data_IF_774617736319
#
_entry.id   IF_774617736319
#
_cell.length_a   1.000
_cell.length_b   1.000
_cell.length_c   1.000
_cell.angle_alpha   90.00
_cell.angle_beta   90.00
_cell.angle_gamma   90.00
#
_symmetry.space_group_name_H-M   'P 1'
#
loop_
_entity.id
_entity.type
_entity.pdbx_description
1 polymer ?
#
# COMPACT_ATOMS: atom_id res chain seq x y z
N UNK A 1 11.04 26.03 -12.55
CA UNK A 1 10.62 25.35 -12.11
C UNK A 1 10.43 23.98 -13.47
N UNK A 2 11.56 23.37 -13.56
CA UNK A 2 11.26 22.02 -14.74
C UNK A 2 10.91 20.67 -13.99
N UNK A 3 9.81 20.17 -15.39
CA UNK A 3 9.00 18.95 -15.04
C UNK A 3 9.97 17.96 -15.98
N UNK A 4 10.01 16.89 -15.30
CA UNK A 4 10.32 15.59 -15.97
C UNK A 4 9.23 14.75 -15.74
N UNK A 5 8.54 14.18 -16.88
CA UNK A 5 7.17 13.35 -17.08
C UNK A 5 7.80 11.78 -17.41
N UNK A 6 8.31 10.64 -16.40
CA UNK A 6 8.01 9.11 -16.86
C UNK A 6 7.03 8.09 -17.13
N UNK A 7 6.94 7.46 -17.89
CA UNK A 7 6.44 6.06 -17.07
C UNK A 7 7.14 5.28 -16.66
N UNK A 8 6.26 4.49 -15.52
CA UNK A 8 6.18 3.50 -15.21
C UNK A 8 7.09 1.97 -15.53
N UNK A 9 8.32 1.55 -15.43
CA UNK A 9 9.13 0.54 -16.02
C UNK A 9 9.53 0.93 -17.70
N UNK A 10 9.16 1.94 -18.15
CA UNK A 10 9.74 2.33 -19.36
C UNK A 10 10.57 3.31 -19.37
N UNK A 11 11.74 2.68 -19.76
CA UNK A 11 13.04 3.66 -20.58
C UNK A 11 12.55 5.24 -21.30
N UNK A 12 13.43 6.57 -20.38
CA UNK A 12 12.96 7.15 -21.38
C UNK A 12 14.48 7.97 -21.81
N UNK A 13 14.76 8.05 -22.78
CA UNK A 13 15.66 9.50 -23.09
C UNK A 13 15.60 10.33 -22.92
N UNK A 14 17.05 11.25 -22.46
CA UNK A 14 16.82 12.79 -22.59
C UNK A 14 18.20 13.47 -23.04
N UNK A 15 18.24 14.10 -23.56
CA UNK A 15 19.22 15.50 -23.99
C UNK A 15 20.00 15.90 -22.72
N UNK A 16 21.63 15.89 -23.07
CA UNK A 16 22.47 16.27 -22.16
C UNK A 16 21.63 17.74 -21.07
N UNK A 17 21.23 18.51 -22.00
CA UNK A 17 20.65 19.88 -21.66
C UNK A 17 19.33 19.95 -20.67
N UNK A 18 18.42 18.72 -21.15
CA UNK A 18 17.43 18.56 -19.86
C UNK A 18 17.67 18.06 -18.56
N UNK A 19 18.73 17.58 -18.58
CA UNK A 19 19.26 16.91 -17.14
C UNK A 19 20.98 16.87 -16.78
N UNK A 20 21.20 18.23 -16.51
CA UNK A 20 22.21 18.81 -16.09
C UNK A 20 23.05 17.53 -15.21
N UNK A 21 24.00 17.57 -14.98
CA UNK A 21 24.90 16.47 -14.56
C UNK A 21 24.91 16.34 -13.12
N UNK A 22 24.53 17.58 -12.14
CA UNK A 22 24.10 17.83 -11.33
C UNK A 22 23.04 17.31 -10.66
N UNK A 23 21.80 17.00 -11.18
CA UNK A 23 20.52 16.70 -11.72
C UNK A 23 20.45 15.32 -11.50
N UNK A 24 21.49 14.65 -12.46
CA UNK A 24 22.02 13.25 -12.70
C UNK A 24 22.58 12.62 -11.60
N UNK A 25 23.68 13.18 -11.00
CA UNK A 25 24.56 12.91 -9.65
C UNK A 25 23.56 12.86 -8.64
N UNK A 26 22.36 13.82 -8.55
CA UNK A 26 21.44 13.57 -7.24
C UNK A 26 20.55 12.83 -7.20
N UNK A 27 19.61 12.00 -8.42
CA UNK A 27 19.45 11.02 -8.74
C UNK A 27 19.68 9.89 -8.88
N UNK A 28 21.27 9.46 -9.32
CA UNK A 28 22.00 8.31 -8.76
C UNK A 28 22.28 8.13 -7.13
N UNK A 29 22.38 9.41 -6.54
CA UNK A 29 23.15 8.88 -5.09
C UNK A 29 21.74 8.77 -4.10
N UNK A 30 20.36 9.39 -4.39
CA UNK A 30 19.77 10.07 -3.52
C UNK A 30 18.23 8.64 -3.79
N UNK A 31 18.01 8.39 -4.92
CA UNK A 31 16.97 7.90 -5.58
C UNK A 31 17.23 6.56 -6.42
N UNK A 32 18.44 6.31 -6.64
CA UNK A 32 18.50 4.87 -7.03
C UNK A 32 17.68 3.42 -7.02
N UNK A 33 16.81 3.55 -5.66
CA UNK A 33 16.10 2.80 -5.32
C UNK A 33 15.13 2.84 -6.34
N UNK A 34 14.89 3.97 -6.49
CA UNK A 34 13.32 3.94 -7.11
C UNK A 34 13.51 4.17 -8.98
N UNK A 35 14.75 4.95 -9.52
CA UNK A 35 14.88 5.00 -10.66
C UNK A 35 16.44 4.60 -10.96
N UNK A 36 16.55 3.44 -12.03
CA UNK A 36 17.73 3.50 -13.03
C UNK A 36 17.97 4.57 -13.77
N UNK A 37 19.43 5.72 -13.38
CA UNK A 37 20.04 6.40 -14.48
C UNK A 37 21.10 6.09 -15.25
N UNK A 38 21.35 5.94 -16.24
CA UNK A 38 22.46 6.04 -17.48
C UNK A 38 22.80 6.75 -17.65
N UNK A 39 23.94 7.52 -17.61
CA UNK A 39 25.02 8.72 -18.14
C UNK A 39 25.18 9.03 -19.52
N UNK A 40 24.82 10.28 -20.61
CA UNK A 40 25.25 10.04 -21.23
C UNK A 40 26.54 9.50 -22.06
N UNK A 41 26.82 8.43 -22.78
CA UNK A 41 28.20 8.65 -23.31
C UNK A 41 28.45 9.10 -24.66
N UNK A 42 30.02 10.29 -24.77
CA UNK A 42 30.25 10.39 -25.85
C UNK A 42 30.75 9.59 -27.18
N UNK A 43 31.34 8.63 -26.39
CA UNK A 43 31.67 7.42 -27.17
C UNK A 43 30.71 6.86 -27.99
N UNK A 44 29.31 6.83 -27.36
CA UNK A 44 28.59 5.62 -28.01
C UNK A 44 27.37 6.90 -28.67
N UNK A 45 27.53 8.32 -28.06
CA UNK A 45 26.31 9.10 -28.59
C UNK A 45 24.91 8.78 -28.22
N UNK A 46 25.15 8.38 -27.19
CA UNK A 46 23.51 8.24 -25.82
C UNK A 46 23.53 9.43 -24.87
N UNK A 47 21.83 9.10 -25.21
CA UNK A 47 21.35 10.48 -24.56
C UNK A 47 21.76 9.95 -23.09
N UNK A 48 20.59 11.24 -21.66
CA UNK A 48 20.80 10.20 -20.64
C UNK A 48 19.86 9.17 -20.21
N UNK A 49 19.51 7.94 -20.11
CA UNK A 49 18.46 7.05 -19.65
C UNK A 49 17.91 7.09 -18.64
N UNK A 50 16.37 7.23 -18.07
CA UNK A 50 15.95 7.24 -16.96
C UNK A 50 14.50 6.50 -16.80
N UNK A 51 15.12 5.27 -15.81
CA UNK A 51 14.21 3.96 -16.13
C UNK A 51 13.22 3.94 -14.85
N UNK A 52 12.20 4.14 -14.38
CA UNK A 52 11.56 3.78 -13.20
C UNK A 52 11.43 2.44 -12.96
N UNK A 53 11.96 2.08 -11.10
CA UNK A 53 11.48 0.67 -10.94
C UNK A 53 10.38 0.12 -10.57
N UNK A 54 9.30 0.35 -10.55
CA UNK A 54 8.20 -0.29 -10.42
C UNK A 54 7.35 1.21 -8.82
N UNK A 55 7.53 2.30 -9.32
CA UNK A 55 7.41 3.12 -8.63
C UNK A 55 6.63 4.05 -9.31
N UNK A 56 5.59 4.74 -8.63
CA UNK A 56 4.72 5.56 -9.21
C UNK A 56 4.49 7.54 -8.36
N UNK A 57 4.49 8.24 -8.42
CA UNK A 57 4.14 9.17 -7.95
C UNK A 57 5.40 11.02 -8.19
N UNK A 58 5.95 11.31 -7.44
CA UNK A 58 6.63 12.67 -7.17
C UNK A 58 7.90 12.92 -6.36
N UNK A 59 9.13 13.18 -7.43
CA UNK A 59 10.64 13.15 -6.87
C UNK A 59 10.96 14.45 -6.96
N UNK A 60 10.75 15.44 -6.04
CA UNK A 60 11.74 16.87 -5.97
C UNK A 60 12.50 16.92 -5.63
N UNK A 61 13.63 16.60 -6.39
CA UNK A 61 15.18 16.19 -7.15
C UNK A 61 15.77 17.80 -6.41
N UNK A 62 15.30 19.00 -6.71
CA UNK A 62 15.71 20.37 -6.51
C UNK A 62 14.43 21.01 -6.63
N UNK A 63 14.03 22.23 -5.26
CA UNK A 63 13.37 23.09 -5.37
C UNK A 63 12.25 23.95 -6.53
N UNK A 64 13.31 23.40 -8.04
CA UNK A 64 13.09 24.20 -9.21
C UNK A 64 13.14 22.75 -10.20
N UNK A 65 13.03 21.52 -10.16
CA UNK A 65 13.42 19.88 -10.61
C UNK A 65 12.26 18.71 -10.24
N UNK A 66 11.63 18.43 -10.64
CA UNK A 66 10.27 17.86 -9.97
C UNK A 66 10.70 16.38 -11.43
N UNK A 67 10.53 15.42 -11.18
CA UNK A 67 10.67 14.09 -11.89
C UNK A 67 8.71 13.65 -11.24
N UNK A 68 7.93 13.13 -12.31
CA UNK A 68 6.54 12.84 -12.01
C UNK A 68 6.83 11.68 -12.85
N UNK A 69 6.11 10.43 -12.09
CA UNK A 69 6.16 8.84 -13.04
C UNK A 69 4.67 8.46 -12.75
N UNK A 70 4.12 8.25 -13.83
CA UNK A 70 2.75 8.09 -14.34
C UNK A 70 2.82 6.42 -14.34
N UNK A 71 1.67 5.74 -13.68
CA UNK A 71 1.47 4.51 -13.95
C UNK A 71 1.48 3.93 -15.17
N UNK A 72 1.86 3.05 -15.58
CA UNK A 72 1.34 2.62 -17.08
C UNK A 72 -0.53 1.81 -17.41
N UNK A 73 -0.79 1.95 -16.49
CA UNK A 73 -2.42 1.66 -16.52
C UNK A 73 -3.04 2.75 -16.53
N UNK A 74 -4.46 3.26 -16.21
CA UNK A 74 -5.42 4.27 -16.10
C UNK A 74 -5.27 4.62 -14.59
N UNK A 75 -4.99 5.63 -13.85
CA UNK A 75 -5.05 6.19 -12.57
C UNK A 75 -6.54 5.39 -12.01
N UNK A 76 -7.47 5.44 -12.53
CA UNK A 76 -8.86 4.91 -11.74
C UNK A 76 -8.21 3.41 -11.06
N UNK A 77 -7.57 2.84 -11.84
CA UNK A 77 -7.85 1.22 -11.33
C UNK A 77 -6.46 1.48 -9.95
N UNK A 78 -5.22 2.34 -10.14
CA UNK A 78 -4.27 2.76 -8.82
C UNK A 78 -5.46 3.19 -7.80
N UNK A 79 -6.46 3.79 -8.04
CA UNK A 79 -7.24 4.74 -6.93
C UNK A 79 -8.18 3.46 -6.28
N UNK A 80 -8.64 2.89 -7.51
CA UNK A 80 -9.85 1.56 -7.01
C UNK A 80 -8.46 0.35 -6.25
N UNK A 81 -7.42 -0.04 -6.28
CA UNK A 81 -6.47 -0.76 -5.51
C UNK A 81 -6.38 -0.03 -3.67
N UNK A 82 -6.24 1.39 -3.92
CA UNK A 82 -6.27 1.84 -2.85
C UNK A 82 -7.21 2.16 -2.00
N UNK A 83 -8.28 2.22 -2.41
CA UNK A 83 -9.39 2.13 -1.68
C UNK A 83 -10.12 1.06 -1.11
N UNK A 84 -9.70 -0.01 -1.96
CA UNK A 84 -9.61 -1.72 -1.76
C UNK A 84 -8.82 -1.89 -0.24
N UNK A 85 -7.79 -1.71 -0.70
CA UNK A 85 -6.45 -1.64 0.48
C UNK A 85 -6.85 -1.11 1.83
N UNK A 86 -7.08 0.34 1.51
CA UNK A 86 -7.05 1.17 3.23
C UNK A 86 -8.87 0.82 3.36
N UNK A 87 -9.50 0.33 3.22
CA UNK A 87 -11.31 0.20 2.85
C UNK A 87 -11.38 1.62 3.48
N UNK A 88 -11.81 2.33 2.94
CA UNK A 88 -11.72 3.48 2.37
C UNK A 88 -13.13 4.09 2.60
N UNK A 89 -14.20 2.98 1.89
CA UNK A 89 -15.28 3.00 2.01
C UNK A 89 -16.01 3.38 1.17
N UNK A 90 -15.02 4.40 -0.25
CA UNK A 90 -15.71 5.51 -0.75
C UNK A 90 -16.03 4.82 -2.28
N UNK A 91 -16.16 4.01 -2.41
CA UNK A 91 -17.39 3.44 -3.40
C UNK A 91 -18.62 4.88 -4.05
N UNK A 92 -19.10 5.22 -3.25
CA UNK A 92 -19.50 6.18 -3.64
C UNK A 92 -19.51 7.62 -3.37
N UNK A 93 -17.88 7.74 -3.64
CA UNK A 93 -16.72 8.89 -4.07
C UNK A 93 -16.18 8.84 -5.27
N UNK A 94 -16.39 7.56 -6.10
CA UNK A 94 -15.66 6.93 -7.02
C UNK A 94 -16.69 8.08 -8.54
N UNK A 95 -17.47 8.03 -8.32
CA UNK A 95 -18.53 9.34 -8.98
C UNK A 95 -17.39 10.50 -8.94
N UNK A 96 -17.54 11.01 -7.96
CA UNK A 96 -16.70 12.24 -7.53
C UNK A 96 -15.32 12.32 -8.11
N UNK A 97 -14.97 11.20 -8.13
CA UNK A 97 -13.48 10.79 -8.51
C UNK A 97 -13.15 10.53 -9.99
N UNK A 98 -13.52 10.36 -10.80
CA UNK A 98 -14.09 10.44 -12.25
C UNK A 98 -13.19 11.81 -12.81
N UNK A 99 -12.36 12.28 -12.34
CA UNK A 99 -11.77 13.59 -12.49
C UNK A 99 -10.16 13.32 -11.98
N UNK A 100 -10.16 12.51 -11.49
CA UNK A 100 -8.59 12.52 -10.72
C UNK A 100 -8.09 12.04 -11.97
N UNK A 101 -7.53 13.08 -12.87
CA UNK A 101 -6.48 12.52 -14.08
C UNK A 101 -4.68 12.37 -13.20
N UNK A 102 -4.38 12.52 -12.20
CA UNK A 102 -3.09 13.10 -11.45
C UNK A 102 -3.16 11.80 -10.62
N UNK A 103 -1.89 11.81 -9.75
CA UNK A 103 -1.69 10.98 -8.83
C UNK A 103 -2.04 12.08 -7.60
N UNK A 104 -1.13 12.78 -7.55
CA UNK A 104 -1.27 14.44 -6.71
C UNK A 104 -2.82 14.70 -6.41
N UNK A 105 -3.76 14.14 -7.04
CA UNK A 105 -5.27 14.53 -6.55
C UNK A 105 -5.52 13.71 -5.62
N UNK A 106 -5.21 12.25 -6.05
CA UNK A 106 -5.17 11.10 -4.70
C UNK A 106 -4.49 11.42 -3.75
N UNK A 107 -3.09 12.08 -3.78
CA UNK A 107 -2.48 12.66 -2.10
C UNK A 107 -3.19 13.75 -1.81
N UNK A 108 -3.94 14.84 -2.63
CA UNK A 108 -4.54 15.98 -1.52
C UNK A 108 -5.72 15.55 -1.38
N UNK A 109 -6.59 14.47 -2.06
CA UNK A 109 -7.84 13.99 -1.17
C UNK A 109 -7.64 13.42 0.37
N UNK A 110 -6.90 12.34 0.53
CA UNK A 110 -6.62 11.53 1.44
C UNK A 110 -6.04 12.14 2.06
N UNK A 111 -4.90 13.36 2.15
CA UNK A 111 -4.16 14.12 3.15
C UNK A 111 -5.78 15.02 3.17
N UNK A 112 -6.52 16.07 2.61
CA UNK A 112 -7.65 16.24 2.99
C UNK A 112 -8.64 15.49 3.93
N UNK A 113 -8.88 14.25 3.66
CA UNK A 113 -9.43 13.19 4.50
C UNK A 113 -9.41 12.94 5.75
N UNK A 114 -7.80 12.50 5.97
CA UNK A 114 -6.97 12.49 7.00
C UNK A 114 -6.90 13.96 7.59
N UNK A 115 -7.14 15.58 7.46
CA UNK A 115 -6.88 16.53 8.32
C UNK A 115 -8.27 16.57 8.79
N UNK A 116 -9.58 16.40 8.42
CA UNK A 116 -11.10 16.33 8.67
C UNK A 116 -11.38 15.94 9.67
N UNK A 117 -10.62 14.28 9.15
CA UNK A 117 -10.77 13.45 10.37
C UNK A 117 -10.02 14.00 11.90
N UNK A 118 -8.70 14.40 11.81
CA UNK A 118 -7.78 14.78 13.05
C UNK A 118 -9.07 15.78 13.19
N UNK A 119 -9.13 16.83 12.83
CA UNK A 119 -10.14 17.95 13.22
C UNK A 119 -11.56 17.77 13.89
N UNK A 120 -11.92 16.74 13.35
CA UNK A 120 -13.56 15.86 14.19
C UNK A 120 -13.21 15.39 15.48
N UNK A 121 -11.98 14.53 15.29
CA UNK A 121 -11.41 13.76 16.60
C UNK A 121 -10.88 14.83 17.83
N UNK A 122 -10.73 15.77 16.98
CA UNK A 122 -10.21 16.94 18.25
C UNK A 122 -11.06 17.67 19.17
N UNK A 123 -12.43 18.21 18.33
CA UNK A 123 -13.26 18.68 18.66
C UNK A 123 -14.31 17.94 19.41
N UNK A 124 -14.19 16.39 19.28
CA UNK A 124 -15.04 15.36 20.17
C UNK A 124 -14.15 15.27 21.47
N UNK A 125 -12.97 15.90 21.61
CA UNK A 125 -11.51 15.06 22.43
C UNK A 125 -10.78 13.90 22.17
N UNK A 126 -9.53 14.05 21.98
CA UNK A 126 -8.66 13.55 22.09
C UNK A 126 -8.59 12.46 22.84
N UNK A 127 -8.18 10.80 22.71
CA UNK A 127 -8.19 9.60 23.43
C UNK A 127 -7.27 9.77 24.07
N UNK A 128 -7.24 9.22 25.42
CA UNK A 128 -7.04 9.45 26.52
C UNK A 128 -6.50 8.56 27.38
N UNK A 129 -5.36 7.83 27.68
CA UNK A 129 -4.84 6.57 28.51
C UNK A 129 -3.99 7.15 29.76
N UNK A 130 -4.11 6.17 30.81
CA UNK A 130 -3.09 6.33 31.74
C UNK A 130 -1.44 5.39 31.19
N UNK A 131 -0.85 6.41 31.04
CA UNK A 131 0.26 6.16 31.26
C UNK A 131 1.10 6.15 32.57
N UNK A 132 2.23 5.37 32.91
CA UNK A 132 2.95 4.56 34.16
C UNK A 132 4.32 5.11 34.25
N UNK A 133 4.09 6.69 35.47
CA UNK A 133 5.13 7.37 35.16
C UNK A 133 5.73 6.91 36.36
N UNK A 134 7.52 7.17 36.27
CA UNK A 134 7.97 6.39 37.81
C UNK A 134 9.19 8.69 37.75
N UNK A 135 8.72 9.31 38.68
CA UNK A 135 9.24 10.54 38.69
C UNK A 135 9.32 10.92 40.21
N UNK A 136 10.61 11.70 40.82
CA UNK A 136 10.96 11.68 42.19
C UNK A 136 10.29 13.30 42.51
N UNK A 137 9.28 13.19 43.19
CA UNK A 137 8.19 13.82 43.64
C UNK A 137 8.65 14.86 45.12
N UNK A 138 8.23 16.32 45.45
CA UNK A 138 8.23 16.59 46.64
C UNK A 138 6.97 16.15 47.22
N UNK A 139 5.69 16.71 46.26
CA UNK A 139 4.79 15.51 47.32
C UNK A 139 4.31 13.87 46.66
N UNK A 140 3.73 13.01 47.93
CA UNK A 140 3.63 11.51 47.45
C UNK A 140 1.90 11.95 46.43
N UNK A 141 2.70 11.18 45.53
CA UNK A 141 1.53 10.68 44.17
C UNK A 141 1.27 9.58 43.72
N UNK A 142 0.41 8.94 43.68
CA UNK A 142 1.04 7.00 43.49
C UNK A 142 1.45 6.29 44.87
N UNK A 143 1.94 4.91 44.23
CA UNK A 143 2.77 4.18 44.94
C UNK A 143 3.90 4.98 45.20
N UNK A 144 4.73 4.73 46.41
CA UNK A 144 6.21 5.21 47.03
C UNK A 144 6.79 4.21 46.82
N UNK A 145 7.57 4.14 45.76
CA UNK A 145 9.01 2.65 45.89
C UNK A 145 10.05 3.11 46.83
N UNK A 146 9.25 2.64 48.10
CA UNK A 146 10.09 2.53 49.71
C UNK A 146 11.31 2.06 48.81
N UNK A 147 12.02 0.73 48.32
CA UNK A 147 12.92 0.42 47.81
C UNK A 147 14.19 1.45 47.16
N UNK A 148 13.54 2.26 46.28
CA UNK A 148 14.67 3.34 46.34
C UNK A 148 14.71 4.41 47.23
N UNK A 149 13.81 4.76 48.17
CA UNK A 149 14.20 5.86 48.77
C UNK A 149 15.05 5.44 49.69
N UNK A 150 14.97 4.21 50.16
CA UNK A 150 15.59 3.65 51.30
C UNK A 150 17.32 3.56 50.79
N UNK A 151 17.50 3.65 49.50
CA UNK A 151 18.49 3.85 48.97
C UNK A 151 19.49 5.43 48.97
N UNK A 152 18.63 6.07 49.18
CA UNK A 152 18.99 7.54 49.17
C UNK A 152 18.03 8.66 49.74
N UNK A 153 17.89 7.98 51.65
CA UNK A 153 17.17 8.85 52.26
C UNK A 153 17.33 10.28 52.37
N UNK A 154 18.69 10.49 51.93
CA UNK A 154 18.89 12.14 52.29
C UNK A 154 18.45 12.90 51.11
N UNK A 155 17.08 12.31 50.10
CA UNK A 155 16.72 12.83 49.30
C UNK A 155 15.24 13.56 49.28
N UNK A 156 14.85 14.77 49.78
CA UNK A 156 13.69 14.98 49.85
C UNK A 156 12.50 14.93 48.64
N UNK A 157 13.14 14.45 47.86
CA UNK A 157 12.38 14.21 46.19
C UNK A 157 11.83 12.46 46.44
N UNK A 158 10.75 11.94 46.90
CA UNK A 158 9.83 10.58 46.77
C UNK A 158 10.18 10.44 45.58
N UNK A 159 11.01 8.88 45.42
CA UNK A 159 10.21 7.75 44.05
C UNK A 159 9.38 7.52 44.27
N UNK A 160 8.15 8.21 43.18
CA UNK A 160 6.63 7.81 42.71
C UNK A 160 6.38 6.89 41.79
N UNK A 161 6.25 6.22 41.95
CA UNK A 161 5.38 5.62 40.56
C UNK A 161 3.37 5.84 40.45
N UNK A 162 3.30 6.56 39.62
CA UNK A 162 1.97 7.00 38.92
C UNK A 162 0.99 7.25 37.95
N UNK A 163 0.02 6.83 37.29
CA UNK A 163 -0.15 7.09 36.28
C UNK A 163 -0.99 8.21 36.04
N UNK A 164 -0.61 9.17 35.15
CA UNK A 164 -1.13 10.39 34.28
C UNK A 164 -2.18 9.88 33.21
N UNK A 165 -3.52 10.54 33.68
CA UNK A 165 -4.28 10.52 32.61
C UNK A 165 -4.01 11.70 31.23
N UNK A 166 -3.49 11.18 30.35
CA UNK A 166 -2.54 12.18 29.35
C UNK A 166 -3.47 11.65 27.96
N UNK A 167 -3.51 12.83 27.17
CA UNK A 167 -3.42 12.63 25.35
C UNK A 167 -2.18 11.89 24.88
N UNK A 168 -1.04 12.84 25.94
CA UNK A 168 0.21 12.50 24.77
C UNK A 168 0.62 10.91 24.77
N UNK A 169 -0.08 10.35 24.29
CA UNK A 169 0.10 8.82 23.73
C UNK A 169 0.27 8.38 22.31
N UNK A 170 0.89 7.32 22.03
CA UNK A 170 1.33 7.06 20.36
C UNK A 170 -0.07 7.30 19.18
N UNK A 171 -1.28 6.55 20.15
CA UNK A 171 -2.15 6.97 19.45
C UNK A 171 -2.80 8.57 18.94
N UNK A 172 -1.92 9.78 19.57
CA UNK A 172 -2.40 10.82 19.18
C UNK A 172 -1.22 11.42 18.37
N UNK A 173 0.20 11.15 18.98
CA UNK A 173 1.17 11.37 18.37
C UNK A 173 1.74 11.26 17.15
N UNK A 174 1.65 10.12 16.47
CA UNK A 174 1.36 9.77 15.56
C UNK A 174 0.65 10.62 14.58
N UNK A 175 -0.40 10.98 14.84
CA UNK A 175 -1.19 12.02 14.07
C UNK A 175 -0.69 13.51 13.38
N UNK A 176 -0.11 13.78 14.67
CA UNK A 176 0.83 14.75 14.50
C UNK A 176 2.05 14.67 13.76
N UNK A 177 2.46 13.55 13.73
CA UNK A 177 3.84 13.23 12.64
C UNK A 177 3.52 13.52 11.54
N UNK A 178 2.51 12.28 11.10
CA UNK A 178 1.86 12.88 9.75
C UNK A 178 1.82 13.67 9.42
N UNK A 179 0.90 14.43 9.98
CA UNK A 179 0.89 15.79 9.95
C UNK A 179 1.48 16.68 9.41
N UNK A 180 2.77 17.13 10.26
CA UNK A 180 4.17 17.20 10.32
C UNK A 180 4.81 16.97 8.66
N UNK A 181 4.65 15.49 8.39
CA UNK A 181 5.43 15.20 7.38
C UNK A 181 4.52 16.03 6.34
N UNK A 182 3.32 15.90 6.23
CA UNK A 182 2.63 15.99 4.93
C UNK A 182 3.09 17.97 5.00
N UNK A 183 3.09 18.54 6.13
CA UNK A 183 3.39 19.62 5.84
C UNK A 183 4.53 20.17 5.24
N UNK A 184 5.49 19.49 5.18
CA UNK A 184 6.69 19.39 3.74
C UNK A 184 6.38 19.14 3.27
N UNK A 185 5.24 18.09 2.17
CA UNK A 185 5.28 18.09 0.90
C UNK A 185 4.05 19.08 0.57
N UNK A 186 4.27 20.15 0.59
CA UNK A 186 3.33 21.14 -0.26
C UNK A 186 3.39 21.54 -1.31
N UNK A 187 4.11 20.97 -2.22
CA UNK A 187 4.01 21.10 -3.44
C UNK A 187 2.82 20.56 -4.26
N UNK A 188 2.29 19.34 -3.60
CA UNK A 188 1.17 18.25 -4.22
C UNK A 188 0.04 18.98 -3.98
N UNK A 189 0.13 19.73 -2.84
CA UNK A 189 -1.17 19.73 -2.07
C UNK A 189 -1.81 20.86 -2.76
N UNK A 190 -3.30 20.96 -2.77
CA UNK A 190 -4.46 22.18 -3.15
C UNK A 190 -4.00 23.27 -2.11
N UNK A 191 -4.33 24.58 -2.29
CA UNK A 191 -4.39 25.92 -1.21
C UNK A 191 -5.56 25.10 0.25
N UNK A 192 -6.65 25.04 -0.29
CA UNK A 192 -7.89 23.92 0.77
C UNK A 192 -7.27 23.04 1.97
N UNK A 193 -6.55 21.95 1.38
CA UNK A 193 -6.11 20.90 1.40
C UNK A 193 -4.82 21.52 2.36
N UNK A 194 -3.67 22.26 2.33
CA UNK A 194 -2.40 23.16 2.88
C UNK A 194 -3.30 23.73 4.39
N UNK A 195 -4.54 24.21 4.21
CA UNK A 195 -5.00 25.12 5.18
C UNK A 195 -5.83 24.15 6.21
N UNK A 196 -6.94 22.63 5.69
CA UNK A 196 -6.64 22.18 6.49
C UNK A 196 -6.15 21.31 7.14
N UNK A 197 -4.68 21.20 6.68
CA UNK A 197 -4.01 20.22 7.51
C UNK A 197 -2.68 21.06 8.77
N UNK A 198 -2.60 22.85 8.05
CA UNK A 198 -2.05 23.37 9.11
C UNK A 198 -3.39 23.63 10.55
N UNK A 199 -4.26 23.76 10.03
CA UNK A 199 -5.36 23.64 11.18
C UNK A 199 -5.43 22.53 12.13
N UNK A 200 -5.67 20.79 11.58
CA UNK A 200 -5.45 19.73 11.86
C UNK A 200 -3.49 19.92 12.88
N UNK A 201 -2.57 20.39 12.22
CA UNK A 201 -1.51 20.19 12.88
C UNK A 201 -1.61 21.09 14.28
N UNK A 202 -2.21 22.19 14.24
CA UNK A 202 -2.22 23.62 15.28
C UNK A 202 -3.11 23.00 16.43
N UNK A 203 -4.37 21.86 15.63
CA UNK A 203 -5.20 21.59 16.91
C UNK A 203 -4.58 20.26 18.16
N UNK A 204 -3.12 19.60 17.46
CA UNK A 204 -2.78 18.83 18.41
C UNK A 204 -1.73 19.54 18.95
N UNK A 205 -0.76 20.53 18.35
CA UNK A 205 0.42 21.12 18.75
C UNK A 205 0.42 21.56 20.00
N UNK A 206 1.08 21.46 20.81
CA UNK A 206 1.04 22.03 22.88
C UNK A 206 0.37 20.99 23.45
N UNK A 207 -0.57 20.21 22.70
CA UNK A 207 -1.25 18.81 23.65
C UNK A 207 -0.36 17.88 23.52
N UNK A 208 0.12 17.61 22.43
CA UNK A 208 0.86 15.80 21.68
C UNK A 208 2.12 16.54 21.11
N UNK A 209 2.99 15.54 21.94
CA UNK A 209 4.33 15.62 22.06
C UNK A 209 4.95 15.11 19.92
N UNK A 210 5.46 15.82 19.76
CA UNK A 210 5.90 15.78 18.03
C UNK A 210 7.23 14.75 18.33
N UNK A 211 7.43 13.03 18.31
CA UNK A 211 7.35 12.26 18.29
C UNK A 211 7.73 11.58 16.82
N UNK A 212 9.11 11.09 16.45
CA UNK A 212 8.96 10.72 14.98
C UNK A 212 8.58 8.96 15.08
N UNK A 213 7.49 8.43 14.19
CA UNK A 213 6.90 7.47 14.04
C UNK A 213 7.57 6.67 12.37
N UNK A 214 7.06 5.44 12.17
CA UNK A 214 7.29 4.97 11.16
C UNK A 214 6.13 3.98 10.73
N UNK A 215 5.48 3.85 9.66
CA UNK A 215 4.34 3.01 9.13
C UNK A 215 4.30 1.56 10.34
N UNK A 216 5.03 1.02 10.53
CA UNK A 216 5.15 -0.24 11.31
C UNK A 216 4.89 0.12 12.91
N UNK A 217 4.07 0.98 13.54
CA UNK A 217 4.79 1.46 14.55
C UNK A 217 3.05 1.55 14.66
N UNK A 218 2.28 1.79 13.39
CA UNK A 218 0.39 1.43 12.88
C UNK A 218 0.01 0.38 13.58
N UNK A 219 0.89 -0.73 13.33
CA UNK A 219 0.36 -1.97 13.79
C UNK A 219 -0.10 -2.98 15.10
N UNK A 220 0.66 -1.73 16.15
CA UNK A 220 0.56 -2.51 17.01
C UNK A 220 -0.58 -1.98 18.07
N UNK A 221 -1.07 -1.20 17.34
CA UNK A 221 -2.69 0.00 17.67
C UNK A 221 -4.00 -1.69 18.04
N UNK A 222 -4.09 -1.10 19.29
CA UNK A 222 -5.75 -1.70 19.40
C UNK A 222 -7.00 -0.99 19.65
N UNK A 223 -7.89 -1.60 18.92
CA UNK A 223 -9.38 -0.58 18.82
C UNK A 223 -10.33 -1.27 19.54
N UNK A 224 -11.01 -0.53 20.03
CA UNK A 224 -11.60 -0.88 21.16
C UNK A 224 -13.23 0.43 21.04
N UNK A 225 -14.16 0.10 21.50
CA UNK A 225 -15.43 1.29 21.74
C UNK A 225 -14.95 3.10 21.76
N UNK A 226 -13.82 3.20 22.18
CA UNK A 226 -13.70 4.85 22.45
C UNK A 226 -12.84 5.45 21.67
N UNK A 227 -12.05 4.53 20.81
CA UNK A 227 -10.98 4.97 19.77
C UNK A 227 -10.88 4.39 18.49
N UNK A 228 -12.17 3.91 18.04
CA UNK A 228 -12.85 2.94 17.09
C UNK A 228 -12.73 3.66 15.59
N UNK A 229 -12.98 5.22 16.22
CA UNK A 229 -12.81 6.16 14.55
C UNK A 229 -11.22 6.63 14.22
N UNK A 230 -10.28 6.02 15.41
CA UNK A 230 -8.87 6.34 14.90
C UNK A 230 -9.12 5.05 14.10
N UNK A 231 -8.93 4.09 13.46
CA UNK A 231 -8.82 3.17 12.89
C UNK A 231 -8.61 3.48 11.52
N UNK A 232 -9.47 4.62 11.47
CA UNK A 232 -9.57 5.00 9.93
C UNK A 232 -8.56 5.84 9.77
N UNK A 233 -8.12 6.65 10.54
CA UNK A 233 -7.06 7.59 10.81
C UNK A 233 -5.72 7.05 11.06
N UNK A 234 -5.82 6.51 11.94
CA UNK A 234 -4.16 5.24 11.73
C UNK A 234 -3.50 4.56 10.16
N UNK A 235 -5.12 4.38 9.36
CA UNK A 235 -4.84 3.61 8.26
C UNK A 235 -4.20 4.30 7.19
N UNK A 236 -4.75 6.06 7.36
CA UNK A 236 -4.48 6.94 6.53
C UNK A 236 -3.21 7.83 7.22
N UNK A 237 -2.65 7.90 8.33
CA UNK A 237 -1.32 7.57 8.62
C UNK A 237 -0.11 6.70 8.07
N UNK A 238 -0.91 5.30 8.33
CA UNK A 238 0.53 4.28 7.80
C UNK A 238 0.54 4.80 6.49
N UNK A 239 -0.73 4.90 5.25
CA UNK A 239 -0.64 5.27 4.24
C UNK A 239 0.68 6.39 3.69
N UNK A 240 0.50 7.26 4.65
CA UNK A 240 1.09 8.43 3.95
C UNK A 240 2.77 8.02 4.84
N UNK A 241 2.97 7.24 5.97
CA UNK A 241 4.42 6.69 6.71
C UNK A 241 5.21 5.84 5.72
N UNK A 242 4.42 4.98 5.29
CA UNK A 242 4.65 4.36 4.13
C UNK A 242 5.47 4.96 2.76
N UNK A 243 4.29 5.96 2.29
CA UNK A 243 4.62 6.36 0.69
C UNK A 243 5.16 8.13 0.91
N UNK A 244 5.40 8.48 2.28
CA UNK A 244 6.57 10.00 2.47
C UNK A 244 8.08 9.13 2.18
N UNK A 245 8.86 9.22 1.26
CA UNK A 245 10.25 8.95 1.76
C UNK A 245 10.73 10.25 2.55
N UNK A 246 12.13 9.94 3.12
CA UNK A 246 12.94 10.81 3.82
C UNK A 246 13.73 11.92 3.12
N UNK A 247 13.31 13.21 2.32
CA UNK A 247 14.38 13.58 1.33
C UNK A 247 16.15 13.97 2.54
N UNK A 248 16.75 13.25 0.97
CA UNK A 248 18.33 13.04 1.37
C UNK A 248 18.74 14.92 1.04
N UNK A 249 17.75 15.50 0.27
CA UNK A 249 18.54 17.31 0.75
C UNK A 249 18.87 17.79 1.55
N UNK A 250 19.82 18.91 1.56
CA UNK A 250 20.73 19.35 2.46
C UNK A 250 19.78 20.75 2.79
N UNK A 251 18.96 21.40 3.50
CA UNK A 251 18.16 23.10 3.55
C UNK A 251 17.39 22.68 4.23
N UNK A 252 16.60 23.96 4.42
CA UNK A 252 15.44 24.47 5.29
C UNK A 252 13.96 24.32 4.30
N UNK A 253 14.49 24.26 3.11
CA UNK A 253 12.86 24.10 2.47
C UNK A 253 13.15 22.88 1.62
N UNK A 254 12.95 21.76 2.09
CA UNK A 254 12.97 20.62 1.69
C UNK A 254 11.23 19.60 1.47
N UNK A 255 11.17 19.54 0.36
CA UNK A 255 9.41 19.08 0.04
C UNK A 255 10.17 17.44 -0.10
N UNK A 256 8.79 16.63 0.14
CA UNK A 256 9.18 15.29 0.66
C UNK A 256 8.73 14.60 -0.80
N UNK A 257 9.48 13.35 -1.32
CA UNK A 257 9.18 12.87 -2.44
C UNK A 257 7.41 11.77 -1.92
N UNK A 258 6.86 11.73 -2.94
CA UNK A 258 5.72 10.52 -2.16
C UNK A 258 5.46 9.63 -3.46
N UNK A 259 5.71 8.64 -3.23
CA UNK A 259 5.91 7.48 -4.18
C UNK A 259 5.43 6.32 -3.56
N UNK A 260 4.46 5.68 -4.56
CA UNK A 260 3.74 4.32 -4.59
C UNK A 260 4.75 3.16 -4.90
N UNK A 261 4.70 2.28 -4.76
CA UNK A 261 5.55 0.99 -4.93
C UNK A 261 4.20 0.34 -5.38
N UNK A 262 4.03 0.45 -6.40
CA UNK A 262 2.33 -0.45 -7.65
C UNK A 262 2.78 -2.00 -6.96
N UNK A 263 3.54 -2.60 -6.75
CA UNK A 263 3.92 -4.00 -6.89
C UNK A 263 2.86 -4.67 -5.63
N UNK A 264 3.84 -3.45 -4.77
CA UNK A 264 3.14 -3.73 -3.31
C UNK A 264 1.88 -3.52 -3.07
N UNK A 265 1.37 -2.51 -4.14
CA UNK A 265 0.24 -2.05 -4.04
C UNK A 265 -0.97 -3.27 -3.95
N UNK A 266 -0.69 -3.57 -6.10
CA UNK A 266 -0.78 -4.75 -6.53
C UNK A 266 -1.06 -6.00 -5.23
N UNK A 267 -0.09 -6.72 -4.79
CA UNK A 267 -0.29 -7.54 -3.22
C UNK A 267 -1.09 -7.09 -2.47
N UNK A 268 -1.34 -6.49 -1.74
CA UNK A 268 -1.82 -5.66 -0.64
C UNK A 268 -3.60 -5.59 -1.09
N UNK A 269 -3.57 -5.63 -2.41
CA UNK A 269 -5.17 -5.36 -3.13
C UNK A 269 -5.31 -6.71 -3.40
N UNK A 270 -4.33 -7.80 -3.94
CA UNK A 270 -5.04 -9.18 -4.17
C UNK A 270 -5.55 -9.65 -2.87
N UNK A 271 -4.58 -9.53 -1.98
CA UNK A 271 -4.68 -10.07 -0.82
C UNK A 271 -6.61 -9.29 0.27
N UNK A 272 -6.60 -7.91 0.13
CA UNK A 272 -7.28 -7.53 0.49
C UNK A 272 -8.92 -8.16 0.29
N UNK A 273 -8.82 -8.32 -1.57
CA UNK A 273 -9.90 -8.52 -2.11
C UNK A 273 -10.41 -10.42 -1.82
N UNK A 274 -9.17 -11.04 -1.98
CA UNK A 274 -9.13 -12.12 -1.48
C UNK A 274 -10.38 -12.35 -0.40
N UNK A 275 -9.29 -11.97 0.57
CA UNK A 275 -10.21 -11.67 2.31
C UNK A 275 -11.61 -10.78 2.45
N UNK A 276 -12.10 -10.47 1.49
CA UNK A 276 -13.48 -10.25 1.99
C UNK A 276 -14.53 -11.31 0.92
N UNK A 277 -13.73 -11.83 -0.12
CA UNK A 277 -14.56 -12.54 -1.33
C UNK A 277 -14.55 -13.97 -1.11
N UNK A 278 -13.40 -14.68 -0.12
CA UNK A 278 -13.37 -15.91 0.43
C UNK A 278 -14.79 -16.42 0.61
N UNK A 279 -14.81 -18.10 0.48
CA UNK A 279 -15.28 -18.50 1.14
C UNK A 279 -14.93 -18.89 2.45
N UNK A 280 -16.28 -18.72 3.38
CA UNK A 280 -16.14 -18.99 5.11
C UNK A 280 -14.52 -20.42 5.34
N UNK A 281 -14.94 -21.46 4.17
CA UNK A 281 -14.20 -22.92 4.62
C UNK A 281 -12.52 -22.32 4.25
N UNK A 282 -11.99 -21.51 3.82
CA UNK A 282 -11.09 -20.63 3.58
C UNK A 282 -10.58 -19.61 4.31
N UNK A 283 -9.18 -19.35 4.47
CA UNK A 283 -8.35 -17.95 4.85
C UNK A 283 -7.32 -17.94 4.03
N UNK A 284 -7.01 -16.70 3.76
CA UNK A 284 -5.84 -16.09 3.05
C UNK A 284 -4.92 -15.68 4.23
N UNK A 285 -3.68 -16.09 4.27
CA UNK A 285 -2.57 -14.42 4.70
C UNK A 285 -1.51 -14.33 3.92
N UNK A 286 -1.28 -13.10 4.38
CA UNK A 286 0.09 -12.36 3.41
C UNK A 286 1.64 -12.61 4.03
N UNK A 287 2.28 -11.99 3.09
CA UNK A 287 3.75 -12.15 3.56
C UNK A 287 3.94 -13.13 4.77
N UNK A 288 3.92 -14.22 4.44
CA UNK A 288 3.79 -14.92 5.61
C UNK A 288 5.30 -15.42 5.32
N UNK A 289 6.17 -15.62 6.61
CA UNK A 289 7.58 -15.92 6.66
C UNK A 289 7.67 -17.43 6.74
N UNK A 290 8.68 -18.09 6.13
CA UNK A 290 9.36 -19.23 6.34
C UNK A 290 10.66 -19.45 6.82
N UNK A 291 11.07 -20.01 8.20
CA UNK A 291 12.45 -19.99 8.30
C UNK A 291 12.81 -21.71 7.47
N UNK A 292 13.78 -21.21 6.99
CA UNK A 292 14.48 -22.05 6.08
C UNK A 292 16.06 -22.73 7.04
N UNK A 293 16.41 -21.53 7.83
CA UNK A 293 17.48 -21.67 8.52
C UNK A 293 17.51 -20.53 9.20
N UNK A 294 18.38 -20.23 10.76
CA UNK A 294 18.31 -18.99 11.62
C UNK A 294 18.52 -17.89 10.72
N UNK A 295 19.31 -18.22 9.66
CA UNK A 295 19.60 -16.14 8.58
C UNK A 295 19.28 -16.49 7.83
N UNK A 296 18.38 -17.50 6.92
CA UNK A 296 17.60 -17.55 5.83
C UNK A 296 15.88 -17.95 6.03
N UNK A 297 15.09 -16.44 5.98
CA UNK A 297 13.69 -16.68 5.70
C UNK A 297 13.41 -16.35 4.14
N UNK A 298 12.40 -16.90 3.96
CA UNK A 298 11.52 -16.92 2.68
C UNK A 298 10.28 -16.12 3.25
N UNK A 299 9.85 -15.32 2.14
CA UNK A 299 9.11 -14.19 2.23
C UNK A 299 7.67 -14.71 1.08
N UNK A 300 6.70 -15.34 1.66
CA UNK A 300 5.85 -15.68 0.53
C UNK A 300 4.44 -14.78 0.59
N UNK A 301 4.33 -14.30 -0.93
CA UNK A 301 2.89 -13.20 -1.01
C UNK A 301 2.18 -13.33 -0.25
N UNK A 302 1.40 -14.78 -0.75
CA UNK A 302 0.04 -15.15 -0.33
C UNK A 302 -0.02 -16.66 -0.46
N UNK A 303 -0.91 -16.83 0.93
CA UNK A 303 -0.99 -18.46 1.09
C UNK A 303 -2.00 -18.72 1.16
N UNK A 304 -2.41 -19.52 0.74
CA UNK A 304 -4.07 -20.08 0.59
C UNK A 304 -4.44 -21.31 1.68
N UNK A 305 -5.45 -21.08 2.60
CA UNK A 305 -5.09 -22.32 4.00
C UNK A 305 -6.65 -22.36 3.81
N UNK A 306 -7.33 -24.38 4.11
CA UNK A 306 -8.20 -24.72 4.57
C UNK A 306 -8.35 -24.08 6.17
N UNK A 307 -9.53 -23.67 6.41
CA UNK A 307 -10.09 -23.34 7.73
C UNK A 307 -9.91 -23.67 8.63
N UNK A 308 -10.03 -25.30 8.83
CA UNK A 308 -10.48 -26.22 9.66
C UNK A 308 -9.52 -26.63 10.12
N UNK A 309 -8.82 -27.60 9.06
CA UNK A 309 -7.51 -28.56 8.97
C UNK A 309 -6.30 -27.44 9.34
N UNK A 310 -6.23 -26.22 8.53
CA UNK A 310 -5.16 -25.38 8.30
C UNK A 310 -3.91 -25.79 7.62
N UNK A 311 -4.51 -26.66 6.51
CA UNK A 311 -3.68 -26.87 5.58
C UNK A 311 -3.90 -25.81 4.61
N UNK A 312 -2.24 -25.78 3.70
CA UNK A 312 -2.45 -24.86 3.25
C UNK A 312 -2.65 -25.82 1.49
N UNK A 313 -3.49 -24.86 0.95
CA UNK A 313 -4.11 -25.37 -0.55
C UNK A 313 -3.40 -25.06 -1.89
N UNK A 314 -2.75 -23.68 -1.54
CA UNK A 314 -2.19 -23.36 -2.99
C UNK A 314 -1.44 -22.14 -2.34
N UNK A 315 -0.04 -21.89 -3.10
CA UNK A 315 0.43 -20.81 -2.64
C UNK A 315 0.38 -19.48 -4.08
N UNK A 316 0.18 -18.55 -3.92
CA UNK A 316 -0.05 -17.55 -5.06
C UNK A 316 1.20 -16.32 -4.68
N UNK A 317 1.53 -15.62 -6.08
CA UNK A 317 2.62 -14.81 -5.94
C UNK A 317 2.25 -13.88 -6.75
N UNK A 318 2.09 -12.76 -6.03
CA UNK A 318 1.33 -11.42 -7.60
C UNK A 318 2.44 -10.96 -8.14
N UNK A 319 2.47 -10.59 -9.70
CA UNK A 319 3.34 -10.20 -10.00
C UNK A 319 2.78 -8.71 -11.30
N UNK A 320 3.15 -7.76 -10.79
CA UNK A 320 2.71 -6.42 -11.71
C UNK A 320 3.32 -5.78 -12.72
N UNK A 321 3.09 -7.06 -13.64
CA UNK A 321 3.88 -6.75 -14.78
C UNK A 321 3.13 -7.89 -15.89
N UNK A 322 3.48 -7.30 -17.62
CA UNK A 322 2.55 -7.50 -18.34
C UNK A 322 3.63 -8.46 -19.57
N UNK A 323 4.57 -9.48 -19.32
CA UNK A 323 5.17 -10.24 -20.24
C UNK A 323 4.23 -10.93 -21.11
N UNK A 324 5.20 -11.45 -22.07
CA UNK A 324 4.94 -12.23 -23.30
C UNK A 324 4.04 -13.60 -22.36
N UNK A 325 4.87 -13.37 -21.29
CA UNK A 325 4.98 -15.17 -19.99
C UNK A 325 5.71 -15.06 -19.52
N UNK A 326 5.64 -15.56 -17.98
CA UNK A 326 6.04 -16.10 -16.76
C UNK A 326 7.76 -16.18 -17.23
N UNK A 327 8.32 -15.48 -16.19
CA UNK A 327 9.69 -15.66 -16.22
C UNK A 327 10.27 -16.85 -15.49
N UNK A 328 11.66 -17.53 -15.76
CA UNK A 328 12.49 -18.39 -15.19
C UNK A 328 12.22 -18.85 -13.68
N UNK A 329 12.72 -17.27 -13.60
CA UNK A 329 12.53 -16.83 -12.13
C UNK A 329 11.43 -17.13 -11.06
N UNK A 330 10.45 -16.48 -12.06
CA UNK A 330 9.01 -16.44 -11.27
C UNK A 330 8.33 -17.56 -11.09
N UNK A 331 8.16 -18.78 -11.95
CA UNK A 331 8.05 -20.13 -12.05
C UNK A 331 8.92 -20.61 -11.07
N UNK A 332 10.58 -20.51 -11.06
CA UNK A 332 11.17 -21.63 -10.13
C UNK A 332 10.84 -20.42 -8.65
N UNK A 333 10.44 -19.43 -8.19
CA UNK A 333 10.15 -18.58 -7.13
C UNK A 333 8.80 -19.29 -6.59
N UNK A 334 7.48 -19.70 -7.42
CA UNK A 334 6.31 -20.22 -6.82
C UNK A 334 6.86 -21.76 -6.66
N UNK A 335 7.40 -22.34 -7.66
CA UNK A 335 7.59 -23.74 -7.34
C UNK A 335 8.36 -23.87 -5.81
N UNK A 336 9.36 -23.40 -5.92
CA UNK A 336 10.24 -23.59 -4.60
C UNK A 336 8.69 -22.78 -3.29
N UNK A 337 8.11 -22.18 -2.95
CA UNK A 337 7.30 -21.84 -2.53
C UNK A 337 5.99 -23.04 -2.13
N UNK A 338 5.65 -23.57 -3.46
CA UNK A 338 4.63 -24.88 -2.88
C UNK A 338 5.12 -25.86 -2.28
N UNK A 339 6.66 -26.15 -2.90
CA UNK A 339 7.69 -26.98 -1.74
C UNK A 339 7.91 -26.82 -0.18
N UNK A 340 8.40 -25.66 -0.04
CA UNK A 340 8.16 -25.04 1.61
C UNK A 340 6.90 -25.45 2.02
N UNK A 341 5.79 -24.62 1.56
CA UNK A 341 4.34 -25.12 2.24
C UNK A 341 3.74 -26.17 1.87
N UNK A 342 4.59 -27.44 1.02
CA UNK A 342 4.29 -28.94 1.02
C UNK A 342 2.57 -28.55 0.42
N UNK A 343 2.45 -27.83 -0.96
CA UNK A 343 0.87 -27.64 -1.68
C UNK A 343 1.31 -27.81 -3.07
N UNK A 344 0.47 -28.83 -3.36
CA UNK A 344 0.69 -29.07 -4.64
C UNK A 344 -0.08 -28.17 -5.73
N UNK A 345 -0.38 -27.28 -5.39
CA UNK A 345 -0.85 -25.77 -6.45
C UNK A 345 -0.41 -24.85 -5.78
N UNK A 346 0.65 -23.78 -7.53
CA UNK A 346 1.12 -22.81 -7.28
C UNK A 346 0.61 -21.87 -8.34
N UNK A 347 0.63 -20.37 -8.04
CA UNK A 347 -0.38 -19.90 -8.78
C UNK A 347 0.37 -18.73 -8.98
N UNK A 348 0.63 -18.48 -10.59
CA UNK A 348 1.19 -16.96 -10.34
C UNK A 348 -0.14 -16.01 -10.95
N UNK A 349 -0.14 -14.52 -10.36
CA UNK A 349 -1.46 -13.51 -10.54
C UNK A 349 -0.77 -12.30 -11.40
N UNK A 350 -1.11 -12.37 -12.44
CA UNK A 350 -1.01 -10.74 -13.15
C UNK A 350 -2.11 -9.85 -13.28
N UNK A 351 -2.06 -8.66 -13.80
CA UNK A 351 -3.23 -7.97 -13.91
C UNK A 351 -3.64 -7.75 -15.49
N UNK A 352 -3.30 -8.45 -15.88
CA UNK A 352 -3.84 -9.28 -17.45
C UNK A 352 -3.22 -10.77 -18.12
N UNK A 353 -4.46 -11.04 -18.66
CA UNK A 353 -3.94 -12.51 -19.29
C UNK A 353 -2.84 -12.12 -20.14
N UNK A 354 -1.72 -12.85 -20.16
CA UNK A 354 -0.77 -13.01 -20.60
C UNK A 354 -0.60 -14.31 -21.91
N UNK A 355 0.17 -13.53 -23.25
CA UNK A 355 -0.37 -14.29 -24.25
C UNK A 355 0.27 -16.21 -24.58
N UNK A 356 1.38 -16.03 -23.65
CA UNK A 356 1.53 -17.75 -22.97
C UNK A 356 1.39 -18.24 -21.35
N UNK A 357 0.25 -18.21 -21.45
CA UNK A 357 -0.24 -18.29 -19.78
C UNK A 357 0.04 -20.02 -19.70
N UNK A 358 0.16 -20.28 -18.13
CA UNK A 358 0.85 -21.57 -17.31
C UNK A 358 -0.26 -22.28 -17.30
N UNK A 359 -0.46 -23.39 -17.40
CA UNK A 359 -1.20 -24.57 -16.86
C UNK A 359 -0.76 -25.97 -16.81
N UNK A 360 0.37 -26.04 -16.45
CA UNK A 360 0.92 -27.68 -15.93
C UNK A 360 1.77 -27.39 -14.80
N UNK A 361 1.49 -29.47 -14.62
CA UNK A 361 2.14 -30.34 -13.95
C UNK A 361 3.30 -30.32 -14.05
N UNK A 362 4.21 -29.55 -13.06
CA UNK A 362 6.02 -29.70 -12.51
C UNK A 362 6.12 -30.80 -11.41
N UNK A 363 6.74 -31.93 -11.58
CA UNK A 363 6.56 -32.89 -10.67
C UNK A 363 5.41 -33.29 -9.99
N UNK A 364 4.85 -33.01 -9.32
CA UNK A 364 3.49 -32.82 -8.21
C UNK A 364 2.83 -31.66 -7.76
N UNK A 365 3.49 -30.42 -8.63
CA UNK A 365 3.20 -29.12 -8.10
C UNK A 365 2.01 -28.59 -9.66
N UNK A 366 0.99 -28.51 -9.83
CA UNK A 366 0.03 -27.55 -10.20
C UNK A 366 0.48 -26.28 -10.98
N UNK A 367 1.15 -25.98 -11.82
CA UNK A 367 1.59 -24.05 -11.43
C UNK A 367 0.73 -23.95 -12.23
N UNK A 368 -0.09 -22.71 -12.15
CA UNK A 368 -0.90 -21.71 -13.07
C UNK A 368 -0.64 -20.51 -13.02
N UNK A 369 -0.85 -19.85 -14.17
CA UNK A 369 -1.16 -18.57 -14.27
C UNK A 369 -2.75 -17.87 -14.28
N UNK A 370 -2.89 -17.10 -13.42
CA UNK A 370 -4.25 -16.26 -13.02
C UNK A 370 -4.53 -15.00 -13.81
N UNK A 371 -5.48 -14.25 -14.75
CA UNK A 371 -4.94 -12.81 -14.76
C UNK A 371 -5.99 -12.48 -13.81
N UNK A 372 -6.03 -11.53 -12.96
CA UNK A 372 -6.80 -10.68 -12.14
C UNK A 372 -7.02 -9.31 -12.94
N UNK A 373 -7.52 -8.86 -13.86
CA UNK A 373 -7.91 -7.73 -14.43
C UNK A 373 -8.99 -6.90 -13.41
N UNK A 374 -8.09 -5.62 -13.36
CA UNK A 374 -8.27 -4.06 -12.54
C UNK A 374 -9.71 -3.18 -12.87
N UNK A 375 -10.06 -3.77 -14.10
CA UNK A 375 -11.12 -3.01 -14.79
C UNK A 375 -12.74 -3.44 -14.13
N UNK A 376 -12.57 -4.45 -13.99
CA UNK A 376 -14.02 -4.82 -13.62
C UNK A 376 -13.89 -5.94 -11.68
N UNK A 377 -13.14 -5.69 -11.30
CA UNK A 377 -13.12 -6.34 -9.57
C UNK A 377 -14.18 -6.35 -9.04
N UNK A 378 -15.35 -5.85 -9.02
CA UNK A 378 -16.76 -6.29 -8.50
C UNK A 378 -17.67 -6.99 -9.32
N UNK A 379 -17.80 -7.56 -10.03
CA UNK A 379 -18.98 -8.24 -11.03
C UNK A 379 -18.14 -9.49 -11.65
N UNK A 380 -17.24 -9.37 -12.98
CA UNK A 380 -17.09 -10.35 -13.42
C UNK A 380 -15.52 -11.17 -13.57
N UNK A 381 -14.42 -10.21 -13.76
CA UNK A 381 -13.05 -10.55 -13.14
C UNK A 381 -12.98 -11.01 -12.37
N UNK A 382 -13.53 -10.48 -11.29
CA UNK A 382 -13.48 -11.56 -9.75
C UNK A 382 -14.48 -12.61 -9.30
N UNK A 383 -15.52 -13.02 -9.85
CA UNK A 383 -16.25 -14.10 -9.95
C UNK A 383 -15.20 -15.34 -10.94
N UNK A 384 -14.74 -14.73 -11.90
CA UNK A 384 -14.01 -15.56 -13.09
C UNK A 384 -12.26 -15.87 -12.27
N UNK A 385 -11.85 -15.15 -11.50
CA UNK A 385 -10.51 -15.30 -10.30
C UNK A 385 -11.22 -16.43 -9.64
N UNK A 386 -12.02 -16.51 -9.03
CA UNK A 386 -12.74 -17.18 -8.18
C UNK A 386 -12.88 -18.89 -8.76
N UNK A 387 -13.17 -18.94 -9.77
CA UNK A 387 -13.71 -19.90 -10.61
C UNK A 387 -11.81 -20.69 -10.92
N UNK A 388 -11.08 -20.27 -11.43
CA UNK A 388 -10.02 -20.28 -12.02
C UNK A 388 -9.25 -20.14 -10.43
N UNK A 389 -9.22 -20.08 -9.78
CA UNK A 389 -8.74 -20.49 -8.43
C UNK A 389 -8.61 -21.35 -7.66
N UNK A 390 -10.22 -22.02 -7.84
CA UNK A 390 -10.75 -23.15 -6.87
C UNK A 390 -10.72 -24.18 -8.60
N UNK A 391 -10.60 -23.60 -9.69
CA UNK A 391 -10.73 -25.11 -10.71
C UNK A 391 -9.64 -26.12 -10.49
N UNK A 392 -10.15 -27.43 -10.52
CA UNK A 392 -9.20 -28.72 -10.35
C UNK A 392 -8.72 -28.89 -11.57
N UNK A 393 -9.55 -28.27 -12.93
CA UNK A 393 -9.36 -29.22 -14.31
C UNK A 393 -9.24 -27.91 -14.94
N UNK A 394 -8.07 -28.44 -16.59
CA UNK A 394 -7.43 -27.56 -17.08
C UNK A 394 -8.09 -26.35 -17.39
N UNK A 395 -8.27 -25.26 -17.23
CA UNK A 395 -8.46 -23.67 -17.87
C UNK A 395 -8.10 -23.52 -19.23
N UNK A 396 -8.98 -23.72 -19.83
CA UNK A 396 -8.89 -23.02 -21.06
C UNK A 396 -8.06 -21.93 -21.55
N UNK A 397 -7.01 -21.95 -22.20
CA UNK A 397 -5.98 -20.61 -21.91
C UNK A 397 -6.58 -19.70 -23.02
N UNK A 398 -7.06 -19.39 -24.04
CA UNK A 398 -7.27 -18.84 -25.18
C UNK A 398 -8.39 -17.15 -24.73
N UNK A 399 -8.66 -16.02 -25.11
CA UNK A 399 -9.42 -15.13 -24.95
C UNK A 399 -10.51 -15.76 -25.54
N UNK A 400 -10.98 -16.31 -26.84
CA UNK A 400 -12.05 -16.68 -27.60
C UNK A 400 -12.69 -18.11 -26.66
N UNK A 401 -12.33 -18.73 -25.55
CA UNK A 401 -12.86 -19.40 -24.53
C UNK A 401 -12.99 -19.11 -23.27
N UNK A 402 -12.80 -17.80 -23.16
CA UNK A 402 -13.16 -17.16 -21.92
C UNK A 402 -14.31 -16.29 -22.37
N UNK A 403 -15.15 -16.37 -23.38
CA UNK A 403 -16.54 -16.24 -23.40
C UNK A 403 -17.15 -17.47 -23.68
N UNK A 404 -16.90 -18.37 -23.53
CA UNK A 404 -17.49 -19.68 -23.38
C UNK A 404 -18.20 -19.94 -21.75
N UNK A 405 -18.00 -19.55 -20.76
CA UNK A 405 -17.90 -19.64 -19.50
C UNK A 405 -19.42 -19.46 -19.30
N UNK A 406 -20.46 -18.08 -20.15
CA UNK A 406 -21.73 -18.21 -19.98
C UNK A 406 -22.80 -19.71 -19.73
N UNK A 407 -23.52 -19.68 -18.81
CA UNK A 407 -24.00 -20.57 -18.81
C UNK A 407 -25.57 -20.50 -19.98
N UNK A 408 -25.36 -21.07 -21.22
CA UNK A 408 -26.15 -21.19 -22.23
C UNK A 408 -27.80 -21.38 -21.31
N UNK A 409 -28.57 -20.39 -21.24
CA UNK A 409 -29.46 -20.44 -20.72
C UNK A 409 -30.85 -21.15 -22.06
N UNK A 410 -31.50 -22.29 -21.10
CA UNK A 410 -32.24 -23.16 -22.74
C UNK A 410 -32.85 -22.17 -22.58
N UNK A 411 -33.83 -21.32 -23.27
CA UNK A 411 -34.93 -21.14 -23.99
C UNK A 411 -35.52 -21.93 -24.91
N UNK A 412 -36.37 -23.02 -24.58
CA UNK A 412 -37.44 -23.58 -24.84
C UNK A 412 -38.61 -22.66 -25.67
N UNK A 413 -38.82 -22.74 -27.28
CA UNK A 413 -39.64 -22.32 -27.67
C UNK A 413 -41.04 -22.53 -27.76
N UNK A 414 -41.47 -21.83 -28.59
CA UNK A 414 -43.01 -21.95 -28.67
C UNK A 414 -43.92 -21.62 -27.73
N UNK A 415 -45.54 -20.97 -27.82
CA UNK A 415 -46.32 -20.77 -28.62
C UNK A 415 -46.52 -19.38 -28.46
N UNK A 416 -47.42 -18.63 -29.93
CA UNK A 416 -47.22 -19.04 -31.56
C UNK A 416 -47.80 -17.62 -31.86
N UNK A 417 -48.24 -17.41 -33.17
CA UNK A 417 -49.22 -16.08 -33.82
C UNK A 417 -50.52 -16.34 -34.30
N UNK A 418 -51.04 -15.29 -34.12
CA UNK A 418 -52.44 -15.19 -34.94
C UNK A 418 -53.12 -13.87 -35.30
N UNK A 419 -53.04 -13.23 -36.70
CA UNK A 419 -53.56 -12.31 -37.29
C UNK A 419 -54.23 -11.10 -36.58
N UNK A 420 -53.92 -9.91 -36.83
CA UNK A 420 -54.69 -9.07 -37.55
C UNK A 420 -56.43 -9.19 -37.96
N UNK A 421 -57.12 -8.17 -38.41
CA UNK A 421 -57.49 -6.09 -37.67
C UNK A 421 -59.37 -6.60 -37.59
N UNK A 422 -59.64 -4.96 -37.75
CA UNK A 422 -59.19 -3.59 -38.47
C UNK A 422 -58.82 -2.98 -37.48
#
# INVERSE_FOLDING_TARGET
MTEITLTEYKTQDFQPEEIPTSIGKTIHQNYSQYLEIKEPSFLSNKPWQLTPKGYIGTIPVTPDFTIRILPKTEIKYVWQMLDYVENLNSLTIFEQLTHCDRLEDICDYLAQKLAQKVLSRAKQGLYRSYLSENDRLIASRGKIQWHQAARSPWEIRLPCRYNTHTSDIPENQILLWTLHQLGRTQNLLKAKTKTQLRQAHHALQGTISLTPFTAQDCQNFTYHRLNQDYKIIHQLCNFFLENLTPSHQTGTRKTLPFLINTAVLYEKFVHAWLKKNLENKYFIKAQEKYQFTDKINYQIDLVLYERETKQAIAVLDTKYKTPEKPSHADLNQIIHYALLKQTKRAILIYPEALPYAVDQLSENIRVQTIPFVLNDVSATAGQQFLTCLFSQEKIPLNKEDLEKCHPSGETTSQIGASSLPP
#
